data_IF_085927631535
#
_entry.id   IF_085927631535
#
_cell.length_a   1.000
_cell.length_b   1.000
_cell.length_c   1.000
_cell.angle_alpha   90.00
_cell.angle_beta   90.00
_cell.angle_gamma   90.00
#
_symmetry.space_group_name_H-M   'P 1'
#
loop_
_entity.id
_entity.type
_entity.pdbx_description
1 polymer ?
#
# COMPACT_ATOMS: atom_id res chain seq x y z
N UNK A 1 -18.75 33.74 16.86
CA UNK A 1 -17.93 32.72 16.15
C UNK A 1 -17.30 32.04 16.72
N UNK A 2 -17.28 30.73 15.95
CA UNK A 2 -17.89 29.79 16.47
C UNK A 2 -16.37 28.65 17.13
N UNK A 3 -16.64 28.08 18.60
CA UNK A 3 -14.93 27.34 19.24
C UNK A 3 -15.44 25.59 18.70
N UNK A 4 -14.32 25.51 17.00
CA UNK A 4 -14.32 24.84 16.61
C UNK A 4 -12.97 24.42 16.70
N UNK A 5 -12.19 23.45 17.16
CA UNK A 5 -10.61 22.59 16.84
C UNK A 5 -10.04 22.54 18.12
N UNK A 6 -10.57 21.62 19.06
CA UNK A 6 -9.63 20.75 20.22
C UNK A 6 -10.38 19.11 20.18
N UNK A 7 -9.77 18.38 18.96
CA UNK A 7 -9.91 16.88 19.16
C UNK A 7 -7.95 16.70 19.26
N UNK A 8 -7.28 16.31 20.41
CA UNK A 8 -6.36 16.26 20.83
C UNK A 8 -6.46 14.63 20.78
N UNK A 9 -6.30 14.05 19.34
CA UNK A 9 -6.13 12.74 19.30
C UNK A 9 -4.59 12.14 19.57
N UNK A 10 -4.22 12.19 21.04
CA UNK A 10 -2.88 11.63 20.92
C UNK A 10 -2.68 10.02 20.29
N UNK A 11 -2.29 9.98 19.20
CA UNK A 11 -1.42 9.19 18.84
C UNK A 11 -0.76 8.44 19.01
N UNK A 12 -0.85 7.70 20.18
CA UNK A 12 0.76 7.14 21.04
C UNK A 12 1.42 5.89 19.66
N UNK A 13 1.97 6.67 18.92
CA UNK A 13 2.99 5.75 18.49
C UNK A 13 3.64 4.63 18.85
N UNK A 14 3.15 3.43 19.36
CA UNK A 14 3.41 2.53 19.85
C UNK A 14 4.27 1.75 18.65
N UNK A 15 5.66 1.84 19.08
CA UNK A 15 6.78 0.90 17.88
C UNK A 15 6.16 -0.34 17.96
N UNK A 16 5.60 -0.69 17.39
CA UNK A 16 6.05 -2.51 17.11
C UNK A 16 6.26 -2.17 15.21
N UNK A 17 7.57 -2.47 15.04
CA UNK A 17 8.21 -2.95 14.04
C UNK A 17 9.69 -2.99 14.20
N UNK A 18 9.41 -4.35 14.59
CA UNK A 18 11.07 -4.88 14.10
C UNK A 18 11.60 -4.10 12.34
N UNK A 19 12.24 -3.57 12.52
CA UNK A 19 12.66 -3.41 10.73
C UNK A 19 13.12 -4.89 10.38
N UNK A 20 12.33 -5.50 9.63
CA UNK A 20 12.64 -6.35 8.89
C UNK A 20 12.60 -5.54 7.26
N UNK A 21 13.42 -5.15 6.81
CA UNK A 21 13.66 -4.06 5.64
C UNK A 21 12.82 -5.56 4.50
N UNK A 22 12.13 -5.44 4.70
CA UNK A 22 10.93 -6.57 3.89
C UNK A 22 10.78 -5.05 2.88
N UNK A 23 10.30 -6.14 1.88
CA UNK A 23 10.33 -5.49 0.21
C UNK A 23 9.45 -4.04 -0.08
N UNK A 24 9.28 -3.30 -1.02
CA UNK A 24 8.10 -2.24 -1.25
C UNK A 24 6.58 -2.84 -0.84
N UNK A 25 6.59 -4.19 -1.41
CA UNK A 25 5.10 -4.61 -0.55
C UNK A 25 5.49 -5.16 0.87
N UNK A 26 6.20 -5.11 1.30
CA UNK A 26 6.20 -5.51 3.03
C UNK A 26 6.09 -3.71 3.54
N UNK A 27 6.16 -2.80 3.40
CA UNK A 27 6.44 -1.55 3.66
C UNK A 27 4.63 -0.77 3.45
N UNK A 28 4.22 -1.14 5.03
CA UNK A 28 2.53 -0.98 4.66
C UNK A 28 2.00 0.75 4.52
N UNK A 29 3.09 1.90 4.02
CA UNK A 29 3.17 2.81 3.68
C UNK A 29 2.89 3.00 1.74
N UNK A 30 3.50 1.45 1.28
CA UNK A 30 3.52 1.68 -0.37
C UNK A 30 2.08 1.05 -0.48
N UNK A 31 2.00 0.11 0.83
CA UNK A 31 0.39 -1.09 0.49
C UNK A 31 -1.05 -0.17 0.62
N UNK A 32 -0.46 0.55 1.91
CA UNK A 32 -1.94 1.62 2.39
C UNK A 32 -3.04 1.83 1.33
N UNK A 33 -2.27 2.94 0.40
CA UNK A 33 -3.03 3.62 -0.44
C UNK A 33 -4.06 2.73 -1.42
N UNK A 34 -3.93 1.36 -1.37
CA UNK A 34 -4.28 1.03 -2.33
C UNK A 34 -5.49 -0.33 -1.38
N UNK A 35 -5.66 -0.22 -0.03
CA UNK A 35 -6.73 -0.70 0.60
C UNK A 35 -7.62 0.35 1.24
N UNK A 36 -9.10 -0.04 1.20
CA UNK A 36 -10.11 0.86 1.65
C UNK A 36 -10.10 0.97 3.53
N UNK A 37 -8.62 -0.09 3.66
CA UNK A 37 -8.99 -0.38 5.10
C UNK A 37 -7.27 -0.59 5.95
N UNK A 38 -7.76 -0.10 7.03
CA UNK A 38 -6.19 -0.26 7.84
C UNK A 38 -5.15 -1.50 7.60
N UNK A 39 -6.16 -3.03 7.83
CA UNK A 39 -5.98 -4.32 7.95
C UNK A 39 -5.21 -4.85 6.60
N UNK A 40 -5.55 -3.56 5.41
CA UNK A 40 -4.68 -4.32 4.65
C UNK A 40 -5.65 -5.66 3.60
N UNK A 41 -6.57 -5.96 3.90
CA UNK A 41 -7.97 -6.64 3.49
C UNK A 41 -8.22 -6.45 2.32
N UNK A 42 -9.03 -5.16 2.24
CA UNK A 42 -9.91 -4.97 1.27
C UNK A 42 -9.34 -3.88 0.62
N UNK A 43 -9.24 -4.51 -0.76
CA UNK A 43 -8.72 -3.55 -2.15
C UNK A 43 -9.39 -2.67 -2.24
N UNK A 44 -9.45 -1.32 -2.58
CA UNK A 44 -9.41 -0.24 -3.40
C UNK A 44 -9.85 -0.83 -4.76
N UNK A 45 -11.41 -0.25 -5.46
CA UNK A 45 -12.08 -0.83 -6.76
C UNK A 45 -11.12 -0.08 -7.59
N UNK A 46 -11.00 -0.96 -8.58
CA UNK A 46 -9.76 -0.70 -10.10
C UNK A 46 -9.51 0.58 -10.69
N UNK A 47 -10.46 1.62 -10.13
CA UNK A 47 -10.50 2.90 -10.55
C UNK A 47 -9.51 3.71 -9.92
N UNK A 48 -9.83 3.72 -8.12
CA UNK A 48 -9.42 3.91 -7.08
C UNK A 48 -7.55 3.43 -7.07
N UNK A 49 -7.51 1.88 -7.30
CA UNK A 49 -6.40 0.91 -7.31
C UNK A 49 -5.55 2.13 -8.49
N UNK A 50 -5.75 2.31 -9.82
CA UNK A 50 -5.58 2.87 -11.12
C UNK A 50 -4.68 4.48 -10.48
N UNK A 51 -6.14 4.82 -9.44
CA UNK A 51 -4.84 6.33 -9.24
C UNK A 51 -4.32 6.75 -8.13
N UNK A 52 -4.12 5.55 -7.35
CA UNK A 52 -3.48 4.99 -6.48
C UNK A 52 -1.63 4.93 -6.78
N UNK A 53 -1.90 4.14 -8.09
CA UNK A 53 -1.26 3.39 -8.90
C UNK A 53 -0.28 4.26 -9.54
N UNK A 54 -0.72 5.65 -10.24
CA UNK A 54 -0.24 7.04 -10.95
C UNK A 54 -0.02 8.00 -9.96
N UNK A 55 -0.41 8.02 -8.76
CA UNK A 55 0.35 8.57 -7.63
C UNK A 55 1.55 8.21 -6.81
N UNK A 56 2.22 6.71 -7.04
CA UNK A 56 2.94 6.00 -6.44
C UNK A 56 4.26 6.42 -7.27
N UNK A 57 4.91 7.15 -6.61
CA UNK A 57 6.26 7.43 -7.54
C UNK A 57 6.94 6.10 -8.09
N UNK A 58 7.54 6.60 -9.40
CA UNK A 58 8.06 5.86 -10.29
C UNK A 58 9.20 4.52 -9.85
N UNK A 59 9.79 4.50 -9.12
CA UNK A 59 10.81 3.89 -8.36
C UNK A 59 9.98 3.21 -7.54
N UNK A 60 9.25 3.66 -6.84
CA UNK A 60 8.16 2.28 -5.87
C UNK A 60 7.41 1.35 -7.00
N UNK A 61 7.01 2.07 -8.03
CA UNK A 61 6.15 1.29 -9.39
C UNK A 61 7.25 0.15 -9.54
N UNK A 62 8.15 0.42 -9.92
CA UNK A 62 9.15 -0.61 -10.42
C UNK A 62 9.76 -1.53 -9.23
N UNK A 63 9.69 -1.15 -7.85
CA UNK A 63 10.45 -2.00 -7.02
C UNK A 63 9.13 -2.93 -6.65
N UNK A 64 7.79 -2.69 -6.30
CA UNK A 64 6.26 -3.44 -6.77
C UNK A 64 5.90 -4.13 -7.61
N UNK A 65 6.72 -4.03 -8.82
CA UNK A 65 6.28 -4.79 -9.91
C UNK A 65 7.47 -5.79 -9.98
N UNK A 66 8.76 -5.63 -9.34
CA UNK A 66 9.53 -6.34 -9.64
C UNK A 66 9.39 -7.48 -7.95
N UNK A 67 8.91 -7.20 -6.99
CA UNK A 67 8.50 -7.66 -5.72
C UNK A 67 7.44 -8.89 -6.20
N UNK A 68 6.69 -8.55 -7.21
CA UNK A 68 5.42 -9.29 -7.47
C UNK A 68 5.79 -10.46 -8.77
N UNK A 69 6.69 -9.90 -9.00
CA UNK A 69 7.28 -10.99 -10.21
C UNK A 69 8.38 -11.95 -9.82
N UNK A 70 9.08 -11.68 -8.19
CA UNK A 70 9.34 -12.66 -7.43
C UNK A 70 8.52 -13.63 -6.86
N UNK A 71 8.73 -14.87 -7.25
CA UNK A 71 7.82 -15.96 -6.32
C UNK A 71 7.87 -16.17 -4.63
N UNK A 72 8.99 -15.78 -4.27
CA UNK A 72 9.29 -15.67 -2.83
C UNK A 72 8.33 -14.76 -2.21
N UNK A 73 8.28 -13.43 -2.84
CA UNK A 73 8.31 -12.09 -2.36
C UNK A 73 6.11 -11.70 -2.70
N UNK A 74 5.82 -12.08 -3.94
CA UNK A 74 4.46 -12.18 -4.37
C UNK A 74 3.90 -13.35 -3.34
N UNK A 75 4.38 -14.30 -2.82
CA UNK A 75 3.50 -15.18 -2.09
C UNK A 75 2.50 -14.50 -1.04
N UNK A 76 3.09 -13.91 0.11
CA UNK A 76 2.19 -13.04 0.76
C UNK A 76 1.28 -11.85 0.00
N UNK A 77 1.60 -11.50 -1.20
CA UNK A 77 0.62 -10.55 -1.62
C UNK A 77 0.58 -10.78 -2.86
N UNK A 78 -0.23 -12.57 -3.11
CA UNK A 78 -0.41 -12.90 -4.49
C UNK A 78 -2.03 -12.11 -4.90
N UNK A 79 -2.62 -11.98 -3.79
CA UNK A 79 -3.67 -11.09 -4.74
C UNK A 79 -3.40 -9.94 -4.90
N UNK A 80 -3.17 -8.59 -3.97
CA UNK A 80 -2.24 -7.57 -4.61
C UNK A 80 -1.66 -7.67 -6.20
N UNK A 81 -0.99 -8.22 -6.56
CA UNK A 81 0.17 -8.68 -7.38
C UNK A 81 -0.73 -8.97 -8.53
N UNK A 82 -1.26 -10.02 -8.37
CA UNK A 82 -2.71 -9.94 -9.64
C UNK A 82 -3.25 -9.00 -10.16
N UNK A 83 -3.87 -8.56 -9.28
CA UNK A 83 -4.62 -7.17 -9.00
C UNK A 83 -3.79 -5.64 -9.95
N UNK A 84 -2.16 -5.65 -9.36
CA UNK A 84 -1.53 -4.97 -10.10
C UNK A 84 -1.07 -5.42 -11.13
N UNK A 85 -0.80 -6.44 -11.52
CA UNK A 85 0.07 -7.20 -13.19
C UNK A 85 -1.82 -6.75 -13.95
N UNK A 86 -2.73 -6.75 -13.62
CA UNK A 86 -4.26 -6.80 -14.16
C UNK A 86 -4.24 -5.35 -13.93
N UNK A 87 -4.11 -4.44 -13.57
CA UNK A 87 -4.69 -3.06 -13.59
C UNK A 87 -3.78 -2.21 -13.91
N UNK A 88 -2.18 -2.58 -14.21
CA UNK A 88 -0.57 -1.46 -14.28
C UNK A 88 0.29 -1.99 -14.96
N UNK A 89 0.10 -3.50 -15.53
CA UNK A 89 0.74 -4.44 -16.12
C UNK A 89 0.56 -4.38 -17.33
N UNK A 90 -0.12 -3.41 -17.57
CA UNK A 90 -0.17 -3.33 -19.40
C UNK A 90 0.17 -1.76 -19.93
N UNK A 91 0.92 -1.93 -19.59
CA UNK A 91 2.11 -0.63 -20.52
C UNK A 91 3.02 -0.85 -20.91
#
# INVERSE_FOLDING_TARGET
MNLKNICLGALALSMVGGMAFAGALDEPANMAPFFTDSSMKTMKPEADFKAAWASTAKDKQDKMMKECQDAAMSKPHAEFCANLMMYAGHK
#
